data_IF_480404629128
#
_entry.id   IF_480404629128
#
_cell.length_a   1.000
_cell.length_b   1.000
_cell.length_c   1.000
_cell.angle_alpha   90.00
_cell.angle_beta   90.00
_cell.angle_gamma   90.00
#
_symmetry.space_group_name_H-M   'P 1'
#
loop_
_entity.id
_entity.type
_entity.pdbx_description
1 polymer ?
#
# COMPACT_ATOMS: atom_id res chain seq x y z
N UNK A 1 -14.13 27.41 -13.47
CA UNK A 1 -14.64 26.27 -14.55
C UNK A 1 -14.17 24.90 -13.87
N UNK A 2 -15.73 23.69 -13.83
CA UNK A 2 -15.41 22.32 -13.77
C UNK A 2 -15.57 21.32 -15.02
N UNK A 3 -14.75 20.15 -15.01
CA UNK A 3 -15.12 19.52 -16.52
C UNK A 3 -15.07 18.04 -15.77
N UNK A 4 -15.92 17.54 -16.43
CA UNK A 4 -16.27 15.91 -16.16
C UNK A 4 -16.74 15.04 -17.01
N UNK A 5 -15.71 14.08 -17.09
CA UNK A 5 -15.99 13.21 -17.99
C UNK A 5 -16.38 11.46 -17.33
N UNK A 6 -17.59 11.31 -17.60
CA UNK A 6 -18.28 10.86 -16.92
C UNK A 6 -18.56 9.66 -17.73
N UNK A 7 -18.60 7.84 -16.87
CA UNK A 7 -18.80 6.78 -17.55
C UNK A 7 -19.91 6.42 -17.23
N UNK A 8 -20.68 6.00 -18.60
CA UNK A 8 -22.19 5.22 -18.18
C UNK A 8 -21.96 3.78 -17.41
N UNK A 9 -21.00 2.84 -17.39
CA UNK A 9 -21.25 1.65 -16.91
C UNK A 9 -19.83 1.69 -15.54
N UNK A 10 -20.30 0.90 -14.53
CA UNK A 10 -19.36 0.70 -13.26
C UNK A 10 -18.52 0.02 -13.76
N UNK A 11 -16.86 0.15 -13.50
CA UNK A 11 -15.60 -0.10 -13.30
C UNK A 11 -14.86 0.29 -12.31
N UNK A 12 -14.71 -1.02 -11.91
CA UNK A 12 -13.85 -1.71 -10.28
C UNK A 12 -12.00 -1.63 -10.42
N UNK A 13 -11.35 -1.92 -11.36
CA UNK A 13 -10.46 -1.48 -11.92
C UNK A 13 -9.85 -1.03 -13.23
N UNK A 14 -8.79 -1.05 -13.74
CA UNK A 14 -8.28 -0.24 -14.59
C UNK A 14 -7.44 1.12 -14.89
N UNK A 15 -6.78 1.00 -15.79
CA UNK A 15 -5.88 2.76 -15.99
C UNK A 15 -6.75 3.52 -16.78
N UNK A 16 -6.78 4.81 -16.02
CA UNK A 16 -7.09 6.18 -16.76
C UNK A 16 -5.98 6.95 -16.80
N UNK A 17 -5.64 7.53 -18.54
CA UNK A 17 -4.91 8.35 -18.32
C UNK A 17 -5.69 9.98 -18.31
N UNK A 18 -4.83 10.38 -17.16
CA UNK A 18 -5.69 11.44 -16.77
C UNK A 18 -5.31 12.77 -18.68
N UNK A 19 -4.34 12.83 -19.03
CA UNK A 19 -3.03 13.21 -20.33
C UNK A 19 -4.51 13.33 -21.74
N UNK A 20 -5.17 12.08 -21.22
CA UNK A 20 -5.87 11.95 -22.86
C UNK A 20 -7.24 12.81 -22.60
N UNK A 21 -7.55 12.53 -21.41
CA UNK A 21 -8.72 13.17 -20.61
C UNK A 21 -8.82 14.96 -21.12
N UNK A 22 -7.64 15.10 -20.39
CA UNK A 22 -7.16 16.95 -21.02
C UNK A 22 -7.13 16.90 -22.59
N UNK A 23 -6.60 16.19 -23.12
CA UNK A 23 -6.72 16.50 -24.83
C UNK A 23 -8.28 16.54 -25.12
N UNK A 24 -9.05 15.35 -24.42
CA UNK A 24 -10.23 15.36 -25.39
C UNK A 24 -11.11 16.73 -24.33
N UNK A 25 -10.86 17.70 -23.46
CA UNK A 25 -12.06 18.44 -23.17
C UNK A 25 -10.74 19.85 -23.95
N UNK A 26 -9.45 19.89 -24.41
CA UNK A 26 -8.98 20.80 -25.06
C UNK A 26 -9.57 21.16 -26.36
N UNK A 27 -9.96 19.74 -27.07
CA UNK A 27 -10.11 19.31 -28.55
C UNK A 27 -11.39 19.62 -28.47
N UNK A 28 -12.42 20.45 -27.98
CA UNK A 28 -13.87 20.46 -27.42
C UNK A 28 -13.92 21.84 -27.15
N UNK A 29 -12.50 22.95 -27.23
CA UNK A 29 -12.10 24.19 -26.75
C UNK A 29 -12.90 24.58 -25.37
N UNK A 30 -12.52 23.53 -24.34
CA UNK A 30 -12.24 23.64 -22.58
C UNK A 30 -11.03 23.74 -22.81
N UNK A 31 -10.86 24.85 -21.89
CA UNK A 31 -9.78 25.61 -21.75
C UNK A 31 -9.23 25.23 -20.07
N UNK A 32 -8.12 24.57 -20.68
CA UNK A 32 -7.12 24.00 -19.15
C UNK A 32 -6.20 24.96 -18.75
N UNK A 33 -6.35 25.01 -17.50
CA UNK A 33 -5.24 26.07 -16.80
C UNK A 33 -3.86 25.72 -16.50
N UNK A 34 -3.23 25.98 -15.54
CA UNK A 34 -1.91 25.13 -14.99
C UNK A 34 -2.50 24.00 -13.74
N UNK A 35 -1.80 22.85 -14.37
CA UNK A 35 -2.26 21.95 -13.11
C UNK A 35 -1.18 21.74 -11.79
N UNK A 36 -2.11 21.86 -11.01
CA UNK A 36 -0.90 21.96 -9.74
C UNK A 36 -1.03 20.57 -8.53
N UNK A 37 -2.50 19.63 -8.91
CA UNK A 37 -2.22 18.55 -8.20
C UNK A 37 -3.85 17.49 -9.11
N UNK A 38 -3.24 16.34 -9.16
CA UNK A 38 -3.67 15.15 -9.65
C UNK A 38 -3.89 14.44 -8.42
N UNK A 39 -5.05 14.32 -7.78
CA UNK A 39 -5.76 13.33 -6.76
C UNK A 39 -6.77 12.09 -7.62
N UNK A 40 -6.55 11.16 -6.76
CA UNK A 40 -7.57 10.38 -6.77
C UNK A 40 -8.79 10.34 -5.53
N UNK A 41 -10.23 10.90 -5.91
CA UNK A 41 -10.98 11.19 -4.20
C UNK A 41 -12.36 9.50 -4.95
N UNK A 42 -12.71 9.93 -3.35
CA UNK A 42 -14.41 9.06 -3.66
C UNK A 42 -15.10 10.35 -3.40
N UNK A 43 -15.93 10.80 -3.90
CA UNK A 43 -16.64 11.92 -3.53
C UNK A 43 -18.57 11.08 -3.82
N UNK A 44 -18.90 11.35 -2.41
CA UNK A 44 -20.35 10.79 -2.51
C UNK A 44 -21.51 12.13 -2.54
N UNK A 45 -22.17 11.96 -3.85
CA UNK A 45 -22.94 13.24 -4.17
C UNK A 45 -24.27 12.91 -3.78
N UNK A 46 -25.23 13.83 -2.86
CA UNK A 46 -26.63 13.23 -2.16
C UNK A 46 -27.14 11.51 -2.10
N UNK A 47 -25.77 10.93 -1.64
CA UNK A 47 -26.20 9.46 -1.43
C UNK A 47 -25.00 9.24 -0.25
N UNK A 48 -25.52 7.94 0.45
CA UNK A 48 -24.60 7.36 1.34
C UNK A 48 -23.73 6.11 0.62
N UNK A 49 -22.58 5.43 0.86
CA UNK A 49 -21.86 4.19 0.82
C UNK A 49 -20.79 4.48 1.21
N UNK A 50 -20.10 3.11 0.80
CA UNK A 50 -18.28 3.07 0.93
C UNK A 50 -17.85 2.53 -0.14
N UNK A 51 -16.77 2.78 -0.46
CA UNK A 51 -15.31 2.33 -1.37
C UNK A 51 -14.31 1.94 -0.80
N UNK A 52 -14.10 0.78 -1.17
CA UNK A 52 -12.49 0.11 -0.75
C UNK A 52 -11.40 0.44 -2.07
N UNK A 53 -10.32 1.64 -2.04
CA UNK A 53 -9.57 1.68 -3.10
C UNK A 53 -8.33 0.51 -2.68
N UNK A 54 -8.42 -0.79 -3.01
CA UNK A 54 -7.48 -1.97 -2.96
C UNK A 54 -6.13 -1.65 -3.30
N UNK A 55 -5.66 -0.95 -4.52
CA UNK A 55 -4.68 -0.29 -4.65
C UNK A 55 -4.58 0.79 -6.19
N UNK A 56 -3.57 2.21 -5.77
CA UNK A 56 -4.19 2.82 -6.73
C UNK A 56 -2.25 3.04 -6.62
N UNK A 57 -2.21 3.31 -8.66
CA UNK A 57 -1.12 4.09 -8.80
C UNK A 57 -0.90 5.46 -9.41
N UNK A 58 -0.19 6.23 -9.68
CA UNK A 58 0.30 7.29 -10.05
C UNK A 58 1.18 7.37 -10.66
N UNK A 59 1.41 7.71 -12.34
CA UNK A 59 2.44 7.70 -13.18
C UNK A 59 2.81 8.76 -13.98
N UNK A 60 3.14 9.68 -13.37
CA UNK A 60 3.53 11.13 -14.21
C UNK A 60 4.85 10.75 -15.42
N UNK A 61 4.09 10.38 -16.86
CA UNK A 61 5.31 10.41 -17.73
C UNK A 61 5.37 11.97 -18.26
N UNK A 62 6.56 12.41 -18.56
CA UNK A 62 7.17 13.59 -19.44
C UNK A 62 6.46 12.75 -20.85
N UNK A 63 6.45 14.03 -21.78
CA UNK A 63 5.99 13.79 -22.99
C UNK A 63 6.41 12.42 -23.92
N UNK A 64 5.88 12.29 -25.32
CA UNK A 64 6.05 11.55 -26.24
C UNK A 64 6.55 9.83 -26.21
N UNK A 65 5.86 9.39 -26.30
CA UNK A 65 6.86 7.80 -26.26
C UNK A 65 5.77 6.75 -25.90
N UNK A 66 5.75 5.66 -26.67
CA UNK A 66 4.58 4.61 -26.68
C UNK A 66 4.62 4.21 -25.54
N UNK A 67 3.39 4.10 -24.93
CA UNK A 67 2.87 3.96 -23.91
C UNK A 67 3.40 2.53 -23.13
N UNK A 68 4.45 2.02 -21.97
CA UNK A 68 4.68 0.63 -21.89
C UNK A 68 3.96 0.04 -21.44
N UNK A 69 3.39 -0.71 -21.85
CA UNK A 69 2.43 -1.69 -20.98
C UNK A 69 2.63 -2.20 -19.67
N UNK A 70 2.21 -1.69 -18.88
CA UNK A 70 2.82 -2.02 -17.75
C UNK A 70 2.99 -3.44 -17.34
N UNK A 71 4.83 -3.26 -17.57
CA UNK A 71 5.58 -4.83 -17.34
C UNK A 71 5.07 -5.29 -16.56
N UNK A 72 4.43 -6.33 -16.31
CA UNK A 72 4.25 -6.60 -14.88
C UNK A 72 5.95 -6.98 -14.55
N UNK A 73 6.56 -6.66 -13.53
CA UNK A 73 7.80 -7.39 -13.19
C UNK A 73 7.97 -8.93 -13.51
N UNK A 74 8.99 -9.20 -13.90
CA UNK A 74 8.91 -10.50 -14.18
C UNK A 74 8.49 -11.31 -13.22
N UNK A 75 7.40 -12.27 -13.63
CA UNK A 75 6.69 -13.45 -12.46
C UNK A 75 7.83 -13.97 -11.65
N UNK A 76 8.42 -13.52 -10.83
CA UNK A 76 8.80 -14.25 -9.97
C UNK A 76 7.95 -15.15 -9.20
N UNK A 77 7.87 -16.42 -9.58
CA UNK A 77 6.59 -17.00 -9.33
C UNK A 77 7.17 -18.07 -7.81
N UNK A 78 8.09 -17.43 -7.07
CA UNK A 78 8.40 -17.85 -5.85
C UNK A 78 7.84 -16.47 -4.90
N UNK A 79 6.29 -16.56 -4.42
CA UNK A 79 5.99 -15.98 -3.50
C UNK A 79 6.90 -16.60 -2.10
N UNK A 80 7.29 -15.56 -1.77
CA UNK A 80 7.87 -15.78 -0.23
C UNK A 80 6.98 -15.19 1.18
N UNK A 81 6.15 -16.46 1.31
CA UNK A 81 5.55 -15.87 2.66
C UNK A 81 6.33 -15.80 4.18
N UNK A 82 6.05 -15.26 5.19
CA UNK A 82 6.66 -15.54 6.47
C UNK A 82 5.80 -15.26 7.64
N UNK A 83 5.18 -15.89 8.28
CA UNK A 83 4.59 -15.85 9.32
C UNK A 83 5.32 -14.95 10.29
N UNK A 84 4.30 -13.83 10.68
CA UNK A 84 4.84 -12.77 11.68
C UNK A 84 5.37 -13.46 12.89
N UNK A 85 4.68 -14.42 13.91
CA UNK A 85 5.23 -15.13 15.15
C UNK A 85 6.28 -15.59 14.69
N UNK A 86 6.89 -16.27 13.64
CA UNK A 86 7.70 -16.68 13.25
C UNK A 86 9.45 -15.92 12.98
N UNK A 87 9.22 -14.69 13.54
CA UNK A 87 10.03 -13.50 13.14
C UNK A 87 10.57 -13.53 14.63
N UNK A 88 11.86 -12.99 14.72
CA UNK A 88 12.30 -12.37 15.78
C UNK A 88 11.44 -11.16 16.59
N UNK A 89 10.93 -10.65 17.43
CA UNK A 89 10.01 -9.41 18.20
C UNK A 89 10.75 -8.53 19.13
N UNK A 90 10.37 -7.55 18.50
CA UNK A 90 11.77 -6.27 19.94
C UNK A 90 10.64 -5.02 19.87
N UNK A 91 10.73 -4.74 21.21
CA UNK A 91 10.05 -3.07 21.50
C UNK A 91 9.29 -3.66 23.05
N UNK A 92 9.20 -2.49 23.90
CA UNK A 92 8.78 -2.43 24.97
C UNK A 92 7.47 -3.58 25.04
N UNK A 93 6.53 -3.61 24.20
CA UNK A 93 5.04 -4.09 24.57
C UNK A 93 4.74 -5.17 23.38
N UNK A 94 5.93 -5.61 21.89
CA UNK A 94 5.26 -6.33 21.29
C UNK A 94 5.61 -7.90 21.44
N UNK A 95 4.58 -8.58 21.08
CA UNK A 95 4.52 -9.81 21.75
C UNK A 95 3.36 -11.06 20.96
N UNK A 96 3.20 -11.98 20.67
CA UNK A 96 2.50 -12.95 20.14
C UNK A 96 1.29 -13.25 20.66
N UNK A 97 0.32 -13.13 19.74
CA UNK A 97 -1.17 -13.18 19.57
C UNK A 97 -1.49 -14.92 19.26
N UNK A 98 -2.99 -15.06 19.36
CA UNK A 98 -2.90 -15.70 18.70
C UNK A 98 -4.89 -16.00 18.25
N UNK A 99 -5.28 -14.18 18.32
CA UNK A 99 -6.57 -13.98 17.78
C UNK A 99 -6.64 -12.39 17.66
N UNK A 100 -7.17 -12.23 16.81
CA UNK A 100 -7.96 -13.01 15.53
C UNK A 100 -7.08 -13.99 14.13
N UNK A 101 -5.78 -14.09 14.72
CA UNK A 101 -4.65 -14.98 13.96
C UNK A 101 -4.02 -15.43 14.84
N UNK A 102 -3.03 -16.49 14.31
CA UNK A 102 -1.75 -16.19 15.09
C UNK A 102 -0.75 -15.45 14.56
N UNK A 103 0.06 -14.56 15.36
CA UNK A 103 0.57 -13.51 15.02
C UNK A 103 1.40 -12.98 15.85
N UNK A 104 1.64 -11.28 15.78
CA UNK A 104 2.11 -10.74 16.26
C UNK A 104 1.47 -9.67 17.10
N UNK A 105 1.77 -8.78 18.10
CA UNK A 105 0.61 -7.52 18.26
C UNK A 105 1.78 -6.54 18.54
N UNK A 106 2.05 -5.22 18.48
CA UNK A 106 2.72 -4.03 18.23
C UNK A 106 1.46 -3.07 18.85
N UNK A 107 2.36 -2.85 20.39
CA UNK A 107 1.56 -1.95 21.27
C UNK A 107 1.54 -0.36 21.63
N UNK A 108 3.22 -0.80 21.21
CA UNK A 108 3.90 0.80 21.47
C UNK A 108 5.18 0.85 20.33
N UNK A 109 5.41 2.44 20.12
CA UNK A 109 6.56 2.98 19.30
C UNK A 109 7.40 2.47 19.62
N UNK A 110 8.01 1.90 18.43
CA UNK A 110 9.09 0.74 18.27
C UNK A 110 8.84 -0.53 18.68
N UNK A 111 7.46 -1.22 18.95
CA UNK A 111 7.13 -2.41 18.85
C UNK A 111 7.40 -2.64 17.44
N UNK A 112 8.08 -4.12 17.51
CA UNK A 112 8.67 -4.31 15.79
C UNK A 112 8.64 -6.01 15.65
N UNK A 113 9.07 -6.46 14.50
CA UNK A 113 8.92 -7.91 14.21
C UNK A 113 10.17 -8.02 12.84
N UNK A 114 10.68 -8.77 12.96
CA UNK A 114 12.23 -8.81 12.11
C UNK A 114 12.28 -10.06 11.31
N UNK A 115 13.27 -10.19 10.43
CA UNK A 115 13.67 -11.18 9.92
C UNK A 115 14.89 -10.36 9.00
N UNK A 116 15.48 -11.87 8.35
CA UNK A 116 16.58 -12.15 7.37
C UNK A 116 16.25 -12.80 6.04
N UNK A 117 15.50 -11.17 4.59
CA UNK A 117 15.25 -12.35 3.67
C UNK A 117 16.54 -12.09 2.22
N UNK A 118 16.57 -13.33 1.61
CA UNK A 118 17.63 -13.55 0.74
C UNK A 118 16.98 -12.71 -0.91
N UNK A 119 17.66 -11.25 -1.41
CA UNK A 119 16.70 -10.83 -2.66
C UNK A 119 18.06 -11.29 -3.89
N UNK A 120 17.40 -11.88 -4.70
CA UNK A 120 18.06 -12.16 -6.16
C UNK A 120 17.92 -10.58 -6.86
N UNK A 121 16.42 -9.92 -6.92
CA UNK A 121 16.69 -8.69 -7.21
C UNK A 121 16.21 -7.41 -6.20
N UNK A 122 15.85 -6.36 -6.75
CA UNK A 122 15.81 -5.19 -5.69
C UNK A 122 14.70 -4.45 -6.11
N UNK A 123 13.42 -5.45 -6.53
CA UNK A 123 12.15 -4.51 -6.38
C UNK A 123 10.84 -5.73 -6.27
N UNK A 124 10.02 -5.60 -4.97
CA UNK A 124 9.13 -6.39 -5.24
C UNK A 124 8.14 -5.64 -4.27
N UNK A 125 7.23 -6.46 -4.65
CA UNK A 125 5.44 -6.09 -3.88
C UNK A 125 5.57 -6.79 -2.06
N UNK A 126 5.40 -5.82 -1.54
CA UNK A 126 4.88 -6.13 -0.13
C UNK A 126 3.64 -5.94 0.65
N UNK A 127 3.54 -7.66 0.77
CA UNK A 127 1.77 -7.63 1.17
C UNK A 127 1.86 -8.32 2.33
N UNK A 128 1.05 -7.35 3.47
CA UNK A 128 1.19 -7.68 4.55
C UNK A 128 -0.73 -8.29 5.50
N UNK A 129 -0.43 -9.06 6.05
CA UNK A 129 -2.16 -9.46 6.29
C UNK A 129 -2.15 -8.88 7.80
N UNK A 130 -3.50 -8.01 8.24
CA UNK A 130 -3.39 -7.47 9.48
C UNK A 130 -4.51 -6.29 9.74
N UNK A 131 -4.73 -6.23 11.05
CA UNK A 131 -5.78 -5.14 11.19
C UNK A 131 -5.22 -4.66 12.44
N UNK A 132 -5.93 -3.51 12.78
CA UNK A 132 -5.85 -2.54 14.35
C UNK A 132 -6.50 -3.54 15.04
N UNK A 133 -6.38 -3.74 16.61
CA UNK A 133 -6.91 -4.17 17.37
C UNK A 133 -8.16 -3.74 17.98
N UNK A 134 -8.52 -2.66 17.41
CA UNK A 134 -10.20 -1.96 17.70
C UNK A 134 -10.72 -0.96 16.19
N UNK A 135 -11.71 -0.19 16.37
CA UNK A 135 -12.30 0.59 14.90
C UNK A 135 -11.25 1.72 14.17
N UNK A 136 -9.99 2.07 15.06
CA UNK A 136 -9.27 2.82 14.39
C UNK A 136 -8.22 2.75 13.30
N UNK A 137 -7.65 3.39 13.20
CA UNK A 137 -6.54 2.75 11.68
C UNK A 137 -5.79 2.17 12.41
N UNK A 138 -4.62 1.70 12.26
CA UNK A 138 -3.59 1.43 12.79
C UNK A 138 -2.38 1.50 11.37
N UNK A 139 -1.31 1.97 11.66
CA UNK A 139 0.00 2.17 11.04
C UNK A 139 1.33 1.03 10.96
N UNK A 140 2.01 0.61 10.31
CA UNK A 140 2.74 -0.62 10.53
C UNK A 140 3.53 0.05 9.12
N UNK A 141 5.03 0.90 9.43
CA UNK A 141 6.29 0.94 8.86
C UNK A 141 6.73 -0.15 8.04
N UNK A 142 6.94 -0.47 6.87
CA UNK A 142 7.84 -1.59 6.10
C UNK A 142 9.38 -0.60 6.00
N UNK A 143 10.16 -1.36 6.39
CA UNK A 143 11.80 -1.18 6.74
C UNK A 143 12.67 -2.17 6.21
N UNK A 144 13.46 -1.56 4.92
CA UNK A 144 14.48 -2.78 4.45
C UNK A 144 15.90 -2.15 4.50
N UNK A 145 16.75 -2.98 5.18
CA UNK A 145 18.28 -2.91 5.58
C UNK A 145 18.17 -1.19 6.57
N UNK A 146 17.18 -0.89 7.46
CA UNK A 146 16.85 -0.21 8.22
C UNK A 146 16.25 1.51 7.86
N UNK A 147 15.79 0.99 6.69
CA UNK A 147 15.42 2.63 5.50
C UNK A 147 13.58 1.86 5.42
N UNK A 148 12.63 2.99 5.53
CA UNK A 148 11.41 3.44 5.78
C UNK A 148 11.48 2.83 3.73
N UNK A 149 10.68 2.07 3.54
CA UNK A 149 9.67 1.90 2.30
C UNK A 149 8.44 2.25 2.06
N UNK A 150 7.68 2.23 3.73
CA UNK A 150 6.43 2.29 2.93
C UNK A 150 5.53 2.12 4.55
N UNK A 151 3.90 2.62 4.18
CA UNK A 151 3.10 2.34 5.41
C UNK A 151 2.14 1.24 5.53
N UNK A 152 1.95 0.86 6.15
CA UNK A 152 0.76 -0.26 6.40
C UNK A 152 -0.06 0.55 6.86
N UNK A 153 -1.38 0.52 5.85
CA UNK A 153 -2.72 1.19 7.41
C UNK A 153 -3.72 0.44 7.24
N UNK A 154 -4.12 -0.13 8.24
CA UNK A 154 -5.03 -1.10 8.65
C UNK A 154 -5.78 -0.22 8.98
N UNK A 155 -7.42 -0.42 8.18
CA UNK A 155 -8.64 0.78 8.07
C UNK A 155 -9.67 0.10 9.08
N UNK A 156 -9.16 -0.65 10.50
CA UNK A 156 -10.11 -1.15 11.56
C UNK A 156 -9.51 -2.83 12.29
N UNK A 157 -10.86 -3.44 12.88
CA UNK A 157 -10.36 -4.72 13.35
C UNK A 157 -10.62 -5.74 12.91
N UNK A 158 -10.98 -5.89 11.40
CA UNK A 158 -10.83 -6.83 10.60
C UNK A 158 -10.29 -7.26 9.51
N UNK A 159 -8.92 -8.42 9.97
CA UNK A 159 -7.86 -8.85 9.42
C UNK A 159 -8.19 -8.55 7.84
N UNK A 160 -6.90 -7.64 6.78
CA UNK A 160 -7.38 -7.73 5.47
C UNK A 160 -5.57 -7.34 4.92
N UNK A 161 -5.62 -7.84 3.79
CA UNK A 161 -4.28 -7.53 3.16
C UNK A 161 -4.15 -6.61 2.71
N UNK A 162 -2.55 -6.01 2.98
CA UNK A 162 -2.84 -4.22 2.26
C UNK A 162 -1.32 -4.67 1.70
N UNK A 163 -1.07 -3.85 0.68
CA UNK A 163 -0.15 -4.10 -0.26
C UNK A 163 1.07 -2.80 -0.54
N UNK A 164 1.91 -2.89 -0.70
CA UNK A 164 3.18 -1.59 -0.68
C UNK A 164 3.77 -2.46 -2.39
N UNK A 165 3.47 -1.55 -3.43
CA UNK A 165 3.43 -2.28 -4.84
C UNK A 165 5.64 -1.60 -5.49
N UNK A 166 6.08 -2.56 -6.21
CA UNK A 166 7.33 -1.92 -6.84
C UNK A 166 8.32 -0.95 -5.56
N UNK A 167 7.93 -2.22 -4.50
CA UNK A 167 9.29 -1.46 -3.66
C UNK A 167 10.74 -2.08 -3.90
N UNK A 168 11.16 -0.55 -4.29
CA UNK A 168 13.10 -0.66 -4.39
C UNK A 168 14.15 -1.12 -3.51
N UNK A 169 14.70 -1.56 -3.37
CA UNK A 169 15.89 -2.21 -2.33
C UNK A 169 16.76 -2.57 -2.64
N UNK A 170 17.55 -2.60 -1.64
CA UNK A 170 19.32 -3.79 -2.03
C UNK A 170 18.44 -5.15 -2.53
N UNK A 171 19.67 -5.56 -2.98
CA UNK A 171 20.10 -7.09 -3.24
C UNK A 171 20.80 -7.82 -1.95
N UNK A 172 20.88 -9.16 -1.76
CA UNK A 172 21.78 -10.06 -1.17
C UNK A 172 20.76 -10.05 0.29
N UNK A 173 21.36 -10.48 1.35
CA UNK A 173 20.23 -10.44 2.58
C UNK A 173 19.91 -8.98 2.96
N UNK A 174 19.07 -8.45 3.16
CA UNK A 174 18.10 -7.57 3.59
C UNK A 174 17.50 -8.05 5.13
N UNK A 175 17.70 -7.19 5.75
CA UNK A 175 16.83 -6.76 7.29
C UNK A 175 15.25 -6.10 7.30
N UNK A 176 14.35 -7.41 7.11
CA UNK A 176 12.92 -6.62 6.86
C UNK A 176 12.06 -6.46 7.90
N UNK A 177 11.90 -4.96 8.49
CA UNK A 177 11.08 -4.56 9.67
C UNK A 177 9.94 -4.56 9.60
N UNK A 178 8.75 -4.97 10.17
CA UNK A 178 7.44 -4.41 10.33
C UNK A 178 7.65 -3.91 11.91
N UNK A 179 7.41 -2.31 12.00
CA UNK A 179 7.72 -1.75 13.20
C UNK A 179 6.62 -0.41 13.41
N UNK A 180 5.83 -0.63 14.43
CA UNK A 180 5.12 0.31 14.74
C UNK A 180 5.57 1.88 15.10
N UNK A 181 5.52 2.59 14.34
CA UNK A 181 6.09 4.53 13.97
C UNK A 181 5.56 5.30 14.95
N UNK A 182 4.14 5.37 14.73
CA UNK A 182 3.48 6.47 15.35
C UNK A 182 2.04 5.85 16.09
N UNK A 183 1.97 5.16 17.43
CA UNK A 183 1.09 4.71 18.38
C UNK A 183 0.73 6.06 19.31
N UNK A 184 -0.74 6.75 18.72
CA UNK A 184 -1.25 7.83 19.61
C UNK A 184 -2.01 7.07 21.00
N UNK A 185 -1.32 5.70 21.53
CA UNK A 185 -2.22 5.06 22.73
C UNK A 185 -3.56 4.22 22.43
N UNK A 186 -3.61 4.21 20.89
CA UNK A 186 -5.08 3.71 20.26
C UNK A 186 -4.63 3.06 18.99
N UNK A 187 -3.70 3.02 18.43
CA UNK A 187 -3.18 2.36 16.87
C UNK A 187 -2.44 1.42 16.89
N UNK A 188 -2.76 0.34 18.40
CA UNK A 188 -1.98 -0.91 17.78
C UNK A 188 -2.80 -1.57 17.08
N UNK A 189 -1.21 -2.27 16.54
CA UNK A 189 -1.47 -3.46 15.51
C UNK A 189 -1.41 -4.74 15.42
N UNK A 190 -2.10 -5.58 14.89
CA UNK A 190 -1.81 -6.93 14.82
C UNK A 190 -1.47 -7.44 13.36
N UNK A 191 -0.11 -8.08 13.40
CA UNK A 191 0.40 -8.31 11.82
C UNK A 191 0.38 -10.09 12.42
N UNK A 192 -0.35 -10.76 10.97
CA UNK A 192 0.01 -12.01 10.83
C UNK A 192 0.73 -12.49 9.40
N UNK A 193 0.87 -12.40 8.73
CA UNK A 193 1.99 -12.51 7.75
C UNK A 193 2.56 -11.55 6.66
N UNK A 194 3.45 -11.74 6.12
CA UNK A 194 3.85 -10.70 5.24
C UNK A 194 4.26 -11.77 3.82
N UNK A 195 4.04 -11.44 3.01
CA UNK A 195 3.97 -11.84 1.51
C UNK A 195 4.76 -10.91 0.56
N UNK A 196 5.93 -11.44 -0.05
CA UNK A 196 6.89 -10.66 -1.05
C UNK A 196 6.35 -11.36 -2.15
N UNK A 197 6.34 -10.74 -3.79
CA UNK A 197 5.88 -11.18 -4.87
C UNK A 197 7.07 -10.24 -5.68
#
# INVERSE_FOLDING_TARGET
KQYWSVRRSKRTSGTISGSEHFKAWESRGMTMGKMYEVALTVEGYQSSGSANVYSHTLSIGGGGGTNPTPTLPPDDSTVTKKECESMTISGPYAGRINSPFSGVALYANNDSCKYTQYFAGGTHNFSLRGCSNNSNMARVDLKIGGVKKGTFYFGGSYPAVYTIYNVNHGTGNQEIELVLTDDNGTWDAYVDYLEIK
#
